data_IF_582445043968
#
_entry.id   IF_582445043968
#
_cell.length_a   1.000
_cell.length_b   1.000
_cell.length_c   1.000
_cell.angle_alpha   90.00
_cell.angle_beta   90.00
_cell.angle_gamma   90.00
#
_symmetry.space_group_name_H-M   'P 1'
#
loop_
_entity.id
_entity.type
_entity.pdbx_description
1 polymer ?
#
# COMPACT_ATOMS: atom_id res chain seq x y z
N UNK A 1 -19.91 5.90 -2.78
CA UNK A 1 -19.29 7.08 -3.73
C UNK A 1 -19.46 7.04 -5.04
N UNK A 2 -18.84 8.31 -5.11
CA UNK A 2 -18.39 8.35 -7.21
C UNK A 2 -16.72 9.11 -6.79
N UNK A 3 -16.37 8.03 -7.77
CA UNK A 3 -15.25 8.17 -8.57
C UNK A 3 -14.36 8.70 -9.54
N UNK A 4 -13.40 9.87 -9.84
CA UNK A 4 -12.68 9.70 -11.88
C UNK A 4 -11.87 10.70 -10.98
N UNK A 5 -10.71 10.21 -12.25
CA UNK A 5 -9.34 10.66 -12.12
C UNK A 5 -8.71 12.20 -12.10
N UNK A 6 -10.29 13.03 -12.79
CA UNK A 6 -9.92 14.54 -13.14
C UNK A 6 -11.06 15.11 -13.47
N UNK A 7 -11.65 16.47 -12.28
CA UNK A 7 -12.74 16.98 -12.49
C UNK A 7 -13.64 16.93 -13.96
N UNK A 8 -13.32 16.75 -15.58
CA UNK A 8 -13.82 16.56 -16.31
C UNK A 8 -14.34 14.95 -16.75
N UNK A 9 -13.27 13.88 -16.53
CA UNK A 9 -13.47 12.79 -16.20
C UNK A 9 -14.58 12.02 -16.79
N UNK A 10 -14.89 11.35 -16.85
CA UNK A 10 -16.50 10.46 -16.92
C UNK A 10 -15.95 9.95 -15.70
N UNK A 11 -17.50 9.75 -14.72
CA UNK A 11 -16.91 8.61 -13.31
C UNK A 11 -16.75 7.32 -13.95
N UNK A 12 -15.55 6.67 -13.36
CA UNK A 12 -15.11 5.38 -13.24
C UNK A 12 -15.70 4.45 -12.06
N UNK A 13 -16.30 5.10 -10.66
CA UNK A 13 -16.87 4.22 -9.75
C UNK A 13 -18.01 5.20 -9.63
N UNK A 14 -18.74 4.38 -9.72
CA UNK A 14 -20.27 4.87 -9.59
C UNK A 14 -21.17 4.54 -8.80
N UNK A 15 -21.75 5.06 -7.66
CA UNK A 15 -22.65 4.88 -6.88
C UNK A 15 -22.14 2.88 -6.09
N UNK A 16 -21.01 3.30 -5.18
CA UNK A 16 -20.25 2.37 -5.18
C UNK A 16 -20.75 2.17 -3.63
N UNK A 17 -21.58 1.34 -2.89
CA UNK A 17 -21.48 1.38 -1.53
C UNK A 17 -21.27 0.05 -0.87
N UNK A 18 -20.44 -0.52 -0.10
CA UNK A 18 -20.45 -1.27 0.50
C UNK A 18 -19.61 -1.11 2.03
N UNK A 19 -19.68 -1.76 3.21
CA UNK A 19 -19.23 -1.76 4.09
C UNK A 19 -18.26 -3.34 4.92
N UNK A 20 -17.81 -2.86 5.31
CA UNK A 20 -16.68 -3.78 5.52
C UNK A 20 -16.19 -3.89 6.68
N UNK A 21 -16.24 -4.96 8.12
CA UNK A 21 -16.14 -4.98 9.35
C UNK A 21 -14.82 -5.19 9.41
N UNK A 22 -14.22 -4.80 10.56
CA UNK A 22 -12.95 -5.56 11.61
C UNK A 22 -12.67 -6.85 11.15
N UNK A 23 -11.50 -7.25 10.82
CA UNK A 23 -11.17 -9.08 10.67
C UNK A 23 -11.81 -9.13 9.53
N UNK A 24 -12.22 -8.57 8.40
CA UNK A 24 -13.13 -9.22 7.19
C UNK A 24 -12.38 -9.11 6.16
N UNK A 25 -12.08 -10.74 5.40
CA UNK A 25 -11.03 -10.79 4.02
C UNK A 25 -11.94 -10.75 2.87
N UNK A 26 -11.92 -9.90 2.43
CA UNK A 26 -12.95 -9.42 0.92
C UNK A 26 -11.91 -9.24 -0.51
N UNK A 27 -12.78 -10.50 -0.98
CA UNK A 27 -12.43 -10.78 -2.55
C UNK A 27 -13.09 -8.90 -3.34
N UNK A 28 -11.90 -8.39 -4.31
CA UNK A 28 -12.84 -7.99 -5.05
C UNK A 28 -12.58 -8.15 -6.78
N UNK A 29 -13.20 -8.63 -7.04
CA UNK A 29 -13.00 -9.39 -8.88
C UNK A 29 -14.24 -8.57 -9.48
N UNK A 30 -13.87 -8.81 -11.02
CA UNK A 30 -13.96 -8.05 -12.37
C UNK A 30 -13.10 -7.90 -13.03
N UNK A 31 -13.39 -8.04 -14.24
CA UNK A 31 -13.26 -7.67 -15.83
C UNK A 31 -11.63 -6.57 -15.27
N UNK A 32 -10.70 -6.54 -16.54
CA UNK A 32 -9.95 -5.61 -16.25
C UNK A 32 -10.48 -4.11 -17.16
N UNK A 33 -10.43 -3.11 -16.37
CA UNK A 33 -11.02 -2.05 -16.73
C UNK A 33 -12.34 -1.62 -15.74
N UNK A 34 -12.70 -2.62 -14.79
CA UNK A 34 -14.01 -2.43 -13.98
C UNK A 34 -13.75 -1.82 -12.84
N UNK A 35 -12.86 -0.92 -12.89
CA UNK A 35 -12.42 0.32 -11.78
C UNK A 35 -11.88 -0.63 -10.48
N UNK A 36 -11.38 -1.47 -10.46
CA UNK A 36 -10.66 -2.55 -9.02
C UNK A 36 -9.46 -0.92 -8.58
N UNK A 37 -8.43 -0.74 -9.45
CA UNK A 37 -7.06 0.02 -8.91
C UNK A 37 -8.03 1.23 -8.81
N UNK A 38 -8.93 1.50 -9.27
CA UNK A 38 -9.37 2.87 -9.29
C UNK A 38 -10.45 3.08 -7.88
N UNK A 39 -10.43 1.73 -7.32
CA UNK A 39 -11.13 1.91 -5.95
C UNK A 39 -9.93 1.90 -4.56
N UNK A 40 -8.63 0.94 -5.18
CA UNK A 40 -8.32 1.27 -4.78
C UNK A 40 -7.16 2.81 -4.09
N UNK A 41 -7.39 3.47 -5.85
CA UNK A 41 -6.63 4.87 -5.74
C UNK A 41 -7.92 5.86 -4.50
N UNK A 42 -9.10 5.48 -4.62
CA UNK A 42 -9.85 6.50 -3.78
C UNK A 42 -9.64 5.76 -2.07
N UNK A 43 -9.33 4.80 -1.89
CA UNK A 43 -9.21 4.51 -0.55
C UNK A 43 -7.78 5.63 0.10
N UNK A 44 -6.86 5.28 -0.40
CA UNK A 44 -5.53 5.63 -0.35
C UNK A 44 -5.37 7.73 -0.52
N UNK A 45 -6.48 7.87 -0.86
CA UNK A 45 -6.66 9.27 -1.38
C UNK A 45 -5.62 9.66 -2.36
N UNK A 46 -5.13 8.81 -3.40
CA UNK A 46 -4.23 9.49 -4.33
C UNK A 46 -5.32 10.43 -4.90
N UNK A 47 -6.50 10.10 -5.22
CA UNK A 47 -7.53 11.12 -5.95
C UNK A 47 -8.52 11.61 -4.98
N UNK A 48 -9.10 12.90 -4.62
CA UNK A 48 -10.45 12.86 -4.16
C UNK A 48 -11.54 12.37 -4.72
N UNK A 49 -12.23 11.82 -3.93
CA UNK A 49 -13.85 11.66 -4.36
C UNK A 49 -14.25 12.49 -5.27
N UNK A 50 -15.28 11.97 -6.06
CA UNK A 50 -16.21 13.10 -6.70
C UNK A 50 -17.70 12.91 -6.14
N UNK A 51 -18.01 12.32 -5.04
CA UNK A 51 -18.92 11.96 -4.38
C UNK A 51 -19.08 11.09 -3.27
N UNK A 52 -20.22 11.54 -2.19
CA UNK A 52 -19.98 10.59 -1.19
C UNK A 52 -18.64 10.72 -0.44
N UNK A 53 -18.21 9.58 0.60
CA UNK A 53 -17.59 9.70 1.63
C UNK A 53 -17.01 8.30 1.64
N UNK A 54 -16.00 8.04 1.96
CA UNK A 54 -15.22 7.02 2.66
C UNK A 54 -14.94 6.79 4.60
N UNK A 55 -15.56 6.37 5.25
CA UNK A 55 -15.05 6.32 6.93
C UNK A 55 -14.44 4.82 6.98
N UNK A 56 -13.26 5.04 7.71
CA UNK A 56 -12.46 4.13 8.53
C UNK A 56 -12.51 4.58 10.27
N UNK A 57 -13.04 3.53 10.60
CA UNK A 57 -13.19 3.57 12.04
C UNK A 57 -14.23 4.75 12.72
N UNK A 58 -15.30 4.89 11.49
CA UNK A 58 -17.07 6.06 11.92
C UNK A 58 -15.73 7.44 11.72
N UNK A 59 -14.86 7.55 11.31
CA UNK A 59 -14.44 8.45 10.74
C UNK A 59 -14.39 8.41 9.48
N UNK A 60 -14.68 10.19 8.68
CA UNK A 60 -15.02 10.32 7.80
C UNK A 60 -13.01 10.49 7.09
N UNK A 61 -12.41 9.88 6.19
CA UNK A 61 -11.15 9.87 5.61
C UNK A 61 -10.89 11.27 4.97
N UNK A 62 -11.98 12.31 4.76
CA UNK A 62 -11.47 13.56 3.98
C UNK A 62 -11.18 14.08 4.86
N UNK A 63 -11.22 14.17 6.49
CA UNK A 63 -11.05 15.11 7.50
C UNK A 63 -10.08 14.64 8.01
N UNK A 64 -9.12 14.18 7.55
CA UNK A 64 -7.86 13.02 7.95
C UNK A 64 -6.83 13.76 6.89
N UNK A 65 -5.43 14.43 7.57
CA UNK A 65 -4.38 14.27 7.05
C UNK A 65 -4.01 13.30 6.06
N UNK A 66 -3.25 13.54 4.91
CA UNK A 66 -3.18 12.12 4.34
C UNK A 66 -2.09 11.00 4.57
N UNK A 67 -1.34 12.04 5.37
CA UNK A 67 -0.09 11.58 6.26
C UNK A 67 -0.58 10.31 6.79
N UNK A 68 -1.28 10.66 8.74
CA UNK A 68 -1.94 10.24 9.05
C UNK A 68 -2.66 9.09 8.40
N UNK A 69 -3.77 9.34 7.51
CA UNK A 69 -4.35 8.33 7.00
C UNK A 69 -3.66 7.33 6.47
N UNK A 70 -2.50 7.61 5.30
CA UNK A 70 -1.69 6.52 4.68
C UNK A 70 -0.67 5.74 6.02
N UNK A 71 -0.49 6.29 7.06
CA UNK A 71 0.43 5.98 7.87
C UNK A 71 -0.34 4.24 8.72
N UNK A 72 -1.55 4.33 8.83
CA UNK A 72 -3.01 3.67 9.24
C UNK A 72 -3.07 2.26 8.12
N UNK A 73 -3.09 2.28 6.84
CA UNK A 73 -3.06 1.35 5.99
C UNK A 73 -2.29 1.24 5.20
N UNK A 74 -2.24 0.08 4.93
CA UNK A 74 -0.59 -0.63 3.55
C UNK A 74 -1.31 -1.36 2.53
N UNK A 75 -0.26 -0.77 1.25
CA UNK A 75 -0.38 -1.51 -0.16
C UNK A 75 0.47 -2.30 -0.41
N UNK A 76 0.23 -3.33 -0.85
CA UNK A 76 0.94 -4.24 -2.11
C UNK A 76 0.86 -3.71 -3.36
N UNK A 77 2.05 -2.50 -4.17
CA UNK A 77 1.70 -2.24 -5.47
C UNK A 77 1.74 -3.71 -6.47
N UNK A 78 1.18 -3.58 -7.57
CA UNK A 78 1.05 -4.52 -8.68
C UNK A 78 2.57 -4.44 -9.04
N UNK A 79 3.32 -3.83 -9.04
CA UNK A 79 4.82 -3.88 -9.34
C UNK A 79 5.64 -3.49 -8.74
N UNK A 80 6.58 -4.01 -8.37
CA UNK A 80 7.50 -3.78 -7.32
C UNK A 80 8.21 -2.29 -7.67
N UNK A 81 8.44 -1.41 -7.08
CA UNK A 81 9.28 -0.75 -7.18
C UNK A 81 10.29 -0.12 -6.56
N UNK A 82 11.41 -0.95 -7.07
CA UNK A 82 13.22 -0.73 -6.33
C UNK A 82 13.98 0.05 -6.93
N UNK A 83 13.93 1.29 -6.09
CA UNK A 83 15.06 2.50 -6.35
C UNK A 83 16.87 1.73 -5.53
N UNK A 84 17.43 2.32 -5.64
CA UNK A 84 19.37 2.14 -5.27
C UNK A 84 18.81 2.20 -3.54
N UNK A 85 19.59 1.12 -2.76
CA UNK A 85 19.89 1.35 -1.61
C UNK A 85 20.46 0.53 -1.07
N UNK A 86 20.15 -0.34 0.49
CA UNK A 86 19.84 -1.31 0.81
C UNK A 86 19.09 -1.56 1.23
N UNK A 87 18.98 -3.24 1.78
CA UNK A 87 18.01 -3.82 2.03
C UNK A 87 17.32 -3.09 3.49
N UNK A 88 17.95 -2.84 4.21
CA UNK A 88 17.29 -2.38 5.20
C UNK A 88 16.61 -0.95 5.37
N UNK A 89 17.10 -0.01 4.07
CA UNK A 89 16.45 0.81 3.86
C UNK A 89 15.18 0.18 3.14
N UNK A 90 15.13 -0.33 2.31
CA UNK A 90 13.81 -0.84 2.19
C UNK A 90 12.87 -1.65 3.40
N UNK A 91 13.04 -1.95 4.27
CA UNK A 91 12.29 -2.48 5.51
C UNK A 91 12.02 -1.50 6.38
N UNK A 92 12.59 -0.37 6.14
CA UNK A 92 12.76 0.78 7.11
C UNK A 92 13.70 2.17 6.80
N UNK A 93 12.58 2.76 5.68
CA UNK A 93 13.30 3.74 5.36
C UNK A 93 13.19 4.94 6.35
N UNK A 94 13.33 5.04 7.58
CA UNK A 94 13.26 5.89 8.69
C UNK A 94 13.87 5.33 9.85
N UNK A 95 14.24 4.43 9.66
CA UNK A 95 15.33 4.13 10.65
C UNK A 95 14.64 4.02 12.07
N UNK A 96 13.43 3.50 11.99
CA UNK A 96 12.54 3.33 13.52
C UNK A 96 12.63 2.05 13.92
N UNK A 97 13.06 0.81 13.44
CA UNK A 97 13.05 -0.35 14.08
C UNK A 97 14.47 -0.56 14.33
N UNK A 98 14.63 -1.42 15.01
CA UNK A 98 16.03 -2.78 15.53
C UNK A 98 15.96 -3.55 14.77
N UNK A 99 17.53 -4.15 14.26
CA UNK A 99 17.53 -5.62 13.25
C UNK A 99 17.05 -6.54 13.67
N UNK A 100 16.70 -7.07 15.01
CA UNK A 100 16.46 -7.54 15.57
C UNK A 100 14.80 -7.89 15.30
N UNK A 101 14.39 -6.66 14.85
CA UNK A 101 13.00 -6.25 15.07
C UNK A 101 12.18 -6.80 13.31
N UNK A 102 13.59 -6.43 12.35
CA UNK A 102 13.60 -7.11 11.23
C UNK A 102 13.74 -8.11 10.85
N UNK A 103 14.74 -8.42 11.07
CA UNK A 103 14.59 -10.58 11.23
C UNK A 103 13.63 -11.19 11.55
N UNK A 104 12.89 -10.57 12.75
CA UNK A 104 12.02 -11.43 13.21
C UNK A 104 10.30 -11.44 12.07
N UNK A 105 10.59 -10.03 11.23
CA UNK A 105 9.83 -9.88 10.42
C UNK A 105 10.15 -10.90 8.92
N UNK A 106 11.55 -10.63 8.69
CA UNK A 106 12.11 -12.08 7.52
C UNK A 106 11.86 -13.22 7.79
N UNK A 107 11.73 -13.59 8.86
CA UNK A 107 11.52 -15.09 9.61
C UNK A 107 10.19 -15.61 9.04
N UNK A 108 9.15 -14.33 9.88
CA UNK A 108 7.61 -14.60 9.46
C UNK A 108 7.08 -14.82 7.96
N UNK A 109 8.17 -13.82 7.26
CA UNK A 109 8.33 -14.28 5.56
C UNK A 109 9.02 -14.93 4.50
N UNK A 110 9.52 -15.89 5.58
CA UNK A 110 10.58 -16.93 5.07
C UNK A 110 11.11 -16.45 4.45
N UNK A 111 11.63 -14.82 4.27
CA UNK A 111 13.23 -14.74 3.55
C UNK A 111 14.42 -14.70 4.78
N UNK A 112 14.50 -14.99 5.41
CA UNK A 112 15.57 -14.79 6.68
C UNK A 112 16.64 -15.75 6.25
N UNK A 113 16.58 -16.83 5.71
CA UNK A 113 17.70 -17.56 5.68
C UNK A 113 18.68 -17.68 4.52
N UNK A 114 17.50 -16.69 3.30
CA UNK A 114 17.94 -16.22 2.01
C UNK A 114 18.56 -14.66 2.30
N UNK A 115 17.97 -14.06 2.80
CA UNK A 115 19.28 -13.12 3.29
C UNK A 115 20.05 -13.11 4.38
N UNK A 116 20.36 -13.70 5.14
CA UNK A 116 21.60 -14.32 6.21
C UNK A 116 22.59 -15.29 4.98
N UNK A 117 22.39 -15.55 3.96
CA UNK A 117 23.38 -16.06 3.36
C UNK A 117 23.91 -15.15 2.25
N UNK A 118 23.17 -13.57 1.66
CA UNK A 118 23.95 -13.18 0.98
C UNK A 118 24.86 -11.80 1.90
N UNK A 119 25.95 -11.59 1.26
CA UNK A 119 26.86 -10.65 2.08
C UNK A 119 26.72 -9.19 2.03
N UNK A 120 26.86 -8.85 3.47
CA UNK A 120 26.01 -7.54 4.02
C UNK A 120 24.82 -7.80 4.11
N UNK A 121 24.04 -9.04 4.39
CA UNK A 121 22.57 -9.53 4.76
C UNK A 121 21.99 -8.14 4.84
N UNK A 122 21.29 -7.18 5.78
CA UNK A 122 20.59 -6.19 5.41
C UNK A 122 21.32 -4.74 4.86
N UNK A 123 22.48 -4.93 4.94
CA UNK A 123 23.09 -3.97 4.41
C UNK A 123 23.41 -4.61 2.75
N UNK A 124 22.74 -5.49 2.71
CA UNK A 124 23.11 -5.71 1.30
C UNK A 124 22.63 -4.78 0.30
N UNK A 125 23.35 -4.23 -0.89
CA UNK A 125 23.16 -3.26 -2.30
C UNK A 125 21.87 -3.84 -3.18
N UNK A 126 21.07 -3.39 -2.72
CA UNK A 126 19.83 -3.44 -4.13
C UNK A 126 20.03 -2.54 -5.28
N UNK A 127 20.06 -3.16 -6.20
CA UNK A 127 20.15 -2.03 -7.49
C UNK A 127 18.58 -1.81 -7.89
N UNK A 128 18.86 -0.69 -8.59
CA UNK A 128 17.86 -0.34 -9.58
C UNK A 128 16.86 -1.36 -9.90
N UNK A 129 15.44 -1.38 -10.10
CA UNK A 129 14.78 -2.37 -10.61
C UNK A 129 15.34 -3.72 -10.03
N UNK A 130 16.00 -4.16 -9.11
CA UNK A 130 16.16 -5.46 -8.44
C UNK A 130 16.85 -6.46 -9.58
N UNK A 131 17.63 -5.52 -10.16
CA UNK A 131 18.66 -6.52 -10.82
C UNK A 131 19.84 -7.52 -10.37
N UNK A 132 20.19 -7.37 -8.82
CA UNK A 132 20.59 -8.55 -8.35
C UNK A 132 20.14 -8.94 -6.92
#
# INVERSE_FOLDING_TARGET
MGFRYKPQDPLVLKNVSVHIRSGEKIGIVGRTGAGKSSLTMALFRINELASGSIAIDGMDIAKVGVKTLRSAIAIIPQTPVLFKGTLRNYLDPFNQYSDDALWACLCKIELADRIASVDGKLESPVEENGEN
#
